data_IF_536586327710
#
_entry.id   IF_536586327710
#
_cell.length_a   1.000
_cell.length_b   1.000
_cell.length_c   1.000
_cell.angle_alpha   90.00
_cell.angle_beta   90.00
_cell.angle_gamma   90.00
#
_symmetry.space_group_name_H-M   'P 1'
#
loop_
_entity.id
_entity.type
_entity.pdbx_description
1 polymer ?
#
# COMPACT_ATOMS: atom_id res chain seq x y z
N UNK A 1 -16.76 -62.13 -14.46
CA UNK A 1 -17.78 -60.80 -13.28
C UNK A 1 -17.07 -59.96 -13.17
N UNK A 2 -16.94 -58.83 -13.46
CA UNK A 2 -17.15 -57.18 -13.12
C UNK A 2 -15.44 -57.51 -12.50
N UNK A 3 -14.34 -56.34 -12.55
CA UNK A 3 -13.94 -55.05 -12.20
C UNK A 3 -13.43 -54.03 -13.04
N UNK A 4 -13.94 -52.46 -13.18
CA UNK A 4 -13.51 -51.68 -13.41
C UNK A 4 -12.41 -50.67 -13.74
N UNK A 5 -12.73 -50.58 -15.53
CA UNK A 5 -11.88 -49.48 -15.77
C UNK A 5 -12.77 -48.50 -15.54
N UNK A 6 -12.14 -47.32 -13.92
CA UNK A 6 -12.68 -46.19 -14.39
C UNK A 6 -11.05 -44.85 -14.32
N UNK A 7 -11.76 -44.06 -14.89
CA UNK A 7 -10.61 -42.94 -14.72
C UNK A 7 -9.49 -42.53 -15.53
N UNK A 8 -9.36 -42.17 -16.67
CA UNK A 8 -8.71 -41.13 -17.47
C UNK A 8 -9.43 -39.69 -17.76
N UNK A 9 -9.02 -39.15 -16.15
CA UNK A 9 -9.64 -37.78 -16.70
C UNK A 9 -8.47 -37.17 -17.46
N UNK A 10 -8.62 -36.88 -18.77
CA UNK A 10 -7.30 -35.95 -19.38
C UNK A 10 -8.07 -34.90 -19.40
N UNK A 11 -6.79 -33.94 -18.78
CA UNK A 11 -7.93 -32.28 -19.05
C UNK A 11 -6.69 -31.88 -20.09
N UNK A 12 -7.15 -31.07 -20.96
CA UNK A 12 -6.12 -30.33 -22.09
C UNK A 12 -5.55 -29.26 -21.39
N UNK A 13 -4.85 -28.65 -21.88
CA UNK A 13 -4.12 -27.21 -21.70
C UNK A 13 -3.31 -26.91 -23.07
N UNK A 14 -3.32 -25.77 -23.25
CA UNK A 14 -3.02 -25.34 -24.35
C UNK A 14 -2.02 -24.09 -23.92
N UNK A 15 -0.86 -24.37 -24.33
CA UNK A 15 0.14 -23.93 -24.33
C UNK A 15 0.75 -22.60 -25.23
N UNK A 16 0.84 -21.51 -24.92
CA UNK A 16 1.07 -20.02 -25.43
C UNK A 16 2.50 -20.19 -25.26
N UNK A 17 3.49 -20.60 -25.98
CA UNK A 17 5.27 -20.42 -25.44
C UNK A 17 5.55 -19.03 -26.28
N UNK A 18 5.29 -18.20 -25.60
CA UNK A 18 5.47 -16.45 -25.99
C UNK A 18 7.40 -16.65 -25.69
N UNK A 19 8.04 -16.37 -26.41
CA UNK A 19 9.58 -16.06 -26.65
C UNK A 19 9.83 -14.92 -26.62
N UNK A 20 9.89 -14.24 -26.26
CA UNK A 20 10.39 -12.78 -26.21
C UNK A 20 10.47 -11.83 -27.64
N UNK A 21 11.34 -12.78 -28.42
CA UNK A 21 12.01 -12.51 -29.41
C UNK A 21 11.70 -13.33 -30.44
N UNK A 22 11.16 -14.21 -30.88
CA UNK A 22 10.46 -15.27 -32.49
C UNK A 22 8.94 -15.67 -32.21
N UNK A 23 8.51 -15.70 -33.49
CA UNK A 23 7.49 -16.27 -34.05
C UNK A 23 7.22 -17.18 -33.19
N UNK A 24 5.70 -17.28 -32.44
CA UNK A 24 5.42 -18.49 -31.21
C UNK A 24 4.86 -19.88 -32.07
N UNK A 25 5.30 -20.78 -31.76
CA UNK A 25 4.51 -22.12 -31.70
C UNK A 25 3.64 -21.98 -30.78
N UNK A 26 2.38 -22.74 -31.11
CA UNK A 26 1.36 -22.84 -30.31
C UNK A 26 1.41 -24.49 -29.84
N UNK A 27 1.89 -24.94 -28.26
CA UNK A 27 2.28 -26.07 -28.32
C UNK A 27 0.78 -26.95 -27.34
N UNK A 28 0.24 -27.80 -27.44
CA UNK A 28 -0.65 -28.07 -27.03
C UNK A 28 0.10 -29.47 -26.04
N UNK A 29 -0.48 -29.48 -24.73
CA UNK A 29 0.27 -30.32 -23.93
C UNK A 29 -1.18 -31.24 -22.93
N UNK A 30 -1.29 -32.01 -22.91
CA UNK A 30 -2.45 -33.37 -22.55
C UNK A 30 -1.47 -33.47 -20.82
N UNK A 31 -2.46 -33.15 -20.03
CA UNK A 31 -1.98 -32.87 -18.50
C UNK A 31 -3.06 -33.50 -17.41
N UNK A 32 -2.65 -34.29 -16.64
CA UNK A 32 -3.47 -34.68 -15.52
C UNK A 32 -3.80 -33.16 -14.36
N UNK A 33 -4.36 -32.65 -14.38
CA UNK A 33 -4.82 -31.52 -13.29
C UNK A 33 -4.51 -31.43 -11.86
N UNK A 34 -4.27 -33.12 -11.48
CA UNK A 34 -3.04 -32.91 -10.67
C UNK A 34 -2.21 -32.98 -9.90
N UNK A 35 -1.64 -33.03 -11.60
CA UNK A 35 -0.10 -32.55 -11.35
C UNK A 35 0.22 -31.48 -10.66
N UNK A 36 1.74 -31.43 -9.68
CA UNK A 36 1.62 -30.29 -9.05
C UNK A 36 2.52 -29.21 -10.09
N UNK A 37 2.56 -27.58 -9.73
CA UNK A 37 3.30 -26.78 -10.76
C UNK A 37 4.54 -27.42 -10.87
N UNK A 38 5.56 -27.96 -9.71
CA UNK A 38 6.77 -28.28 -9.86
C UNK A 38 6.98 -29.41 -10.66
N UNK A 39 5.92 -30.39 -10.97
CA UNK A 39 6.40 -31.49 -11.80
C UNK A 39 5.99 -30.67 -13.35
N UNK A 40 4.86 -29.88 -13.21
CA UNK A 40 4.24 -29.64 -14.62
C UNK A 40 5.32 -28.68 -15.55
N UNK A 41 6.13 -27.87 -14.57
CA UNK A 41 7.56 -26.96 -14.66
C UNK A 41 8.44 -27.96 -15.44
N UNK A 42 8.84 -29.31 -14.60
CA UNK A 42 10.19 -30.01 -15.35
C UNK A 42 9.85 -30.41 -16.59
N UNK A 43 8.07 -31.16 -16.76
CA UNK A 43 8.03 -31.74 -18.00
C UNK A 43 7.90 -30.34 -18.94
N UNK A 44 7.75 -29.25 -18.68
CA UNK A 44 7.69 -27.96 -19.74
C UNK A 44 9.36 -27.89 -20.44
N UNK A 45 10.23 -28.38 -19.68
CA UNK A 45 11.89 -28.03 -19.80
C UNK A 45 12.50 -28.79 -20.86
N UNK A 46 11.93 -29.78 -21.20
CA UNK A 46 11.94 -29.89 -22.68
C UNK A 46 11.60 -29.23 -23.95
N UNK A 47 10.66 -28.38 -24.16
CA UNK A 47 9.94 -27.78 -24.94
C UNK A 47 10.38 -26.20 -24.59
N UNK A 48 10.82 -25.55 -23.38
CA UNK A 48 11.15 -24.64 -23.16
C UNK A 48 12.87 -24.09 -23.57
N UNK A 49 13.34 -25.10 -23.86
CA UNK A 49 15.27 -25.53 -23.83
C UNK A 49 15.56 -25.29 -22.25
N UNK A 50 15.34 -24.74 -21.23
CA UNK A 50 15.87 -24.07 -19.90
C UNK A 50 15.22 -24.73 -18.82
N UNK A 51 15.85 -25.24 -18.15
CA UNK A 51 15.62 -25.41 -16.93
C UNK A 51 14.41 -24.84 -16.19
N UNK A 52 13.53 -25.33 -15.28
CA UNK A 52 12.19 -24.52 -14.61
C UNK A 52 12.84 -23.32 -13.73
N UNK A 53 13.86 -23.37 -13.58
CA UNK A 53 14.24 -22.21 -12.92
C UNK A 53 14.42 -21.38 -13.25
N UNK A 54 14.22 -21.42 -14.43
CA UNK A 54 14.67 -20.25 -15.88
C UNK A 54 13.55 -19.86 -16.79
N UNK A 55 12.47 -20.26 -16.13
CA UNK A 55 10.87 -19.67 -17.04
C UNK A 55 9.76 -20.03 -15.83
N UNK A 56 9.05 -18.84 -16.21
CA UNK A 56 7.79 -18.62 -15.66
C UNK A 56 6.86 -19.04 -15.92
N UNK A 57 5.49 -19.36 -15.15
CA UNK A 57 4.44 -19.89 -15.81
C UNK A 57 2.97 -19.36 -15.25
N UNK A 58 2.68 -18.48 -16.55
CA UNK A 58 1.54 -17.68 -16.60
C UNK A 58 -0.11 -18.57 -16.87
N UNK A 59 -1.17 -18.17 -16.04
CA UNK A 59 -2.06 -18.68 -16.21
C UNK A 59 -2.79 -17.28 -16.69
N UNK A 60 -3.76 -17.57 -18.53
CA UNK A 60 -4.28 -16.22 -18.61
C UNK A 60 -5.58 -16.32 -18.40
N UNK A 61 -6.31 -15.39 -18.09
CA UNK A 61 -7.72 -15.61 -17.87
C UNK A 61 -8.58 -15.00 -19.32
N UNK A 62 -9.63 -15.21 -19.03
CA UNK A 62 -10.70 -15.29 -20.38
C UNK A 62 -10.69 -13.94 -20.70
N UNK A 63 -10.54 -12.91 -19.42
CA UNK A 63 -10.23 -11.04 -19.97
C UNK A 63 -8.71 -10.84 -20.61
N UNK A 64 -7.75 -11.73 -20.72
CA UNK A 64 -6.82 -11.45 -21.21
C UNK A 64 -5.73 -11.14 -19.71
N UNK A 65 -6.30 -11.06 -18.89
CA UNK A 65 -5.29 -10.98 -17.86
C UNK A 65 -4.69 -12.23 -17.55
N UNK A 66 -2.96 -12.04 -17.31
CA UNK A 66 -2.33 -12.81 -16.74
C UNK A 66 -1.40 -12.61 -15.06
N UNK A 67 -1.75 -13.98 -14.71
CA UNK A 67 -1.16 -14.26 -13.37
C UNK A 67 -0.10 -15.08 -13.09
N UNK A 68 0.82 -14.97 -12.83
CA UNK A 68 2.30 -16.30 -12.40
C UNK A 68 1.53 -16.86 -11.71
N UNK A 69 1.85 -18.26 -12.14
CA UNK A 69 1.26 -19.46 -10.87
C UNK A 69 3.00 -19.74 -10.23
N UNK A 70 3.27 -19.45 -9.33
CA UNK A 70 4.14 -19.33 -8.44
C UNK A 70 4.38 -20.11 -6.92
N UNK A 71 2.88 -20.99 -6.83
CA UNK A 71 2.85 -21.89 -4.93
C UNK A 71 3.09 -23.21 -6.23
N UNK A 72 4.40 -24.01 -6.11
CA UNK A 72 4.89 -25.11 -6.60
C UNK A 72 4.09 -26.76 -6.23
N UNK A 73 3.80 -26.34 -4.99
CA UNK A 73 3.02 -27.52 -4.17
C UNK A 73 1.67 -27.33 -4.53
N UNK A 74 1.01 -26.26 -5.45
CA UNK A 74 -0.64 -26.31 -5.95
C UNK A 74 -0.31 -27.37 -6.90
N UNK A 75 -1.72 -27.90 -7.39
CA UNK A 75 -2.23 -28.57 -8.32
C UNK A 75 -2.42 -27.72 -9.42
N UNK A 76 -2.89 -28.25 -10.83
CA UNK A 76 -3.09 -27.23 -11.86
C UNK A 76 -4.76 -27.46 -11.82
N UNK A 77 -5.33 -28.07 -10.99
CA UNK A 77 -7.42 -28.88 -10.60
C UNK A 77 -7.54 -27.12 -10.87
N UNK A 78 -7.48 -26.04 -10.37
CA UNK A 78 -8.15 -24.75 -10.67
C UNK A 78 -8.05 -24.46 -12.57
N UNK A 79 -7.35 -24.99 -12.65
CA UNK A 79 -7.40 -24.58 -14.30
C UNK A 79 -8.52 -24.85 -15.04
N UNK A 80 -9.35 -24.59 -15.95
CA UNK A 80 -9.82 -24.55 -16.73
C UNK A 80 -9.65 -25.67 -17.98
N UNK A 81 -10.32 -26.58 -18.60
CA UNK A 81 -9.89 -27.24 -19.94
C UNK A 81 -9.40 -26.55 -20.78
N UNK A 82 -9.56 -25.12 -21.59
CA UNK A 82 -9.48 -24.48 -22.43
C UNK A 82 -8.35 -23.38 -21.99
N UNK A 83 -7.68 -23.25 -20.42
CA UNK A 83 -6.92 -22.52 -20.26
C UNK A 83 -5.23 -22.30 -21.21
N UNK A 84 -5.47 -20.57 -21.41
CA UNK A 84 -3.64 -20.70 -22.15
C UNK A 84 -3.35 -20.46 -20.67
N UNK A 85 -1.98 -21.04 -20.97
CA UNK A 85 -0.41 -20.62 -19.81
C UNK A 85 0.39 -19.84 -20.91
N UNK A 86 0.96 -18.56 -20.82
CA UNK A 86 1.62 -18.00 -21.31
C UNK A 86 3.16 -18.50 -20.37
N UNK A 87 4.17 -18.70 -21.31
CA UNK A 87 5.80 -18.82 -20.56
C UNK A 87 6.37 -18.16 -20.41
N UNK A 88 7.34 -17.69 -19.97
CA UNK A 88 7.91 -16.11 -20.19
C UNK A 88 9.32 -16.89 -19.72
N UNK A 89 10.53 -16.64 -20.10
CA UNK A 89 11.82 -16.67 -19.73
C UNK A 89 12.03 -15.68 -18.78
N UNK A 90 13.08 -16.12 -18.12
CA UNK A 90 13.11 -15.40 -16.48
C UNK A 90 13.38 -16.11 -15.13
N UNK A 91 14.05 -15.90 -14.25
CA UNK A 91 14.26 -16.65 -13.20
C UNK A 91 13.28 -16.93 -12.11
N UNK A 92 12.93 -18.00 -12.17
CA UNK A 92 11.46 -18.36 -10.96
C UNK A 92 11.64 -17.88 -9.23
N UNK A 93 11.17 -17.69 -8.64
CA UNK A 93 11.26 -17.55 -7.69
C UNK A 93 11.45 -18.74 -6.95
N UNK A 94 12.52 -18.88 -6.20
CA UNK A 94 12.72 -20.21 -5.00
C UNK A 94 11.85 -20.06 -4.00
N UNK A 95 11.43 -21.21 -3.28
CA UNK A 95 10.68 -21.30 -2.16
C UNK A 95 11.47 -20.33 -0.89
N UNK A 96 10.51 -19.48 -0.66
CA UNK A 96 10.79 -18.21 -0.11
C UNK A 96 11.34 -17.03 -0.34
N UNK A 97 11.09 -16.79 -1.60
CA UNK A 97 11.29 -15.46 -1.96
C UNK A 97 9.98 -15.27 -2.96
N UNK A 98 10.34 -14.14 -2.58
CA UNK A 98 8.79 -13.07 -2.52
C UNK A 98 9.16 -11.74 -3.66
N UNK A 99 8.30 -11.81 -4.79
CA UNK A 99 8.56 -10.27 -5.66
C UNK A 99 7.98 -9.20 -4.70
N UNK A 100 8.69 -7.97 -5.11
CA UNK A 100 8.30 -6.67 -4.22
C UNK A 100 8.32 -5.43 -4.95
N UNK A 101 7.80 -5.06 -4.70
CA UNK A 101 7.65 -3.42 -5.80
C UNK A 101 7.98 -2.86 -5.25
N UNK A 102 8.73 -1.86 -5.42
CA UNK A 102 9.22 -0.68 -4.23
C UNK A 102 9.08 0.22 -5.23
N UNK A 103 8.11 1.35 -4.16
CA UNK A 103 7.84 2.68 -4.84
C UNK A 103 8.87 3.98 -3.87
N UNK A 104 9.49 4.69 -4.42
CA UNK A 104 9.84 6.07 -4.26
C UNK A 104 8.91 6.70 -2.98
N UNK A 105 8.55 7.28 -1.75
CA UNK A 105 7.54 8.18 -1.31
C UNK A 105 8.86 9.32 -1.15
N UNK A 106 8.22 10.21 -1.83
CA UNK A 106 8.51 11.65 -1.91
C UNK A 106 7.32 12.45 -1.02
N UNK A 107 7.61 12.77 0.29
CA UNK A 107 6.49 12.73 1.27
C UNK A 107 5.93 14.68 0.68
N UNK A 108 6.89 15.53 0.14
CA UNK A 108 6.84 16.82 -0.06
C UNK A 108 6.19 17.09 -1.67
N UNK A 109 6.01 16.82 -2.24
CA UNK A 109 6.40 16.37 -4.02
C UNK A 109 4.62 16.10 -4.19
N UNK A 110 3.97 16.84 -5.27
CA UNK A 110 2.52 16.53 -5.66
C UNK A 110 2.37 15.23 -5.95
N UNK A 111 2.91 14.56 -6.76
CA UNK A 111 2.80 12.85 -6.75
C UNK A 111 3.72 12.44 -5.85
N UNK A 112 3.58 12.13 -4.79
CA UNK A 112 3.91 11.34 -3.44
C UNK A 112 4.98 9.83 -3.80
N UNK A 113 4.29 9.19 -4.56
CA UNK A 113 4.35 7.68 -5.02
C UNK A 113 4.67 7.71 -6.28
N UNK A 114 6.33 7.10 -6.35
CA UNK A 114 6.83 7.25 -7.76
C UNK A 114 6.91 5.25 -7.44
N UNK A 115 6.50 4.94 -8.52
CA UNK A 115 7.50 3.43 -8.73
C UNK A 115 8.75 3.29 -9.61
N UNK A 116 9.26 2.18 -8.79
CA UNK A 116 11.40 2.33 -8.85
C UNK A 116 10.87 1.49 -9.69
N UNK A 117 11.17 0.11 -9.12
CA UNK A 117 11.44 -1.25 -9.98
C UNK A 117 11.06 -2.81 -8.99
N UNK A 118 10.63 -3.61 -9.96
CA UNK A 118 10.44 -4.94 -9.23
C UNK A 118 11.77 -5.37 -8.88
N UNK A 119 11.86 -6.03 -7.06
CA UNK A 119 12.82 -6.86 -6.88
C UNK A 119 12.41 -8.01 -6.24
N UNK A 120 13.13 -8.81 -5.84
CA UNK A 120 13.02 -10.23 -4.91
C UNK A 120 13.11 -10.06 -3.79
N UNK A 121 12.71 -10.10 -2.04
CA UNK A 121 13.31 -10.41 -1.18
C UNK A 121 12.79 -11.66 -0.54
N UNK A 122 13.75 -12.41 0.12
CA UNK A 122 13.70 -13.64 0.30
C UNK A 122 13.55 -14.55 2.24
N UNK A 123 12.92 -14.62 2.40
CA UNK A 123 12.40 -14.73 3.72
C UNK A 123 13.77 -15.36 4.66
N UNK A 124 13.81 -15.05 5.89
CA UNK A 124 15.28 -14.47 6.65
C UNK A 124 16.02 -13.90 6.64
N UNK A 125 16.05 -12.54 5.13
CA UNK A 125 17.18 -12.19 5.15
C UNK A 125 16.32 -10.82 6.27
N UNK A 126 17.71 -10.10 6.27
CA UNK A 126 17.40 -8.26 7.34
C UNK A 126 16.71 -7.64 6.15
N UNK A 127 16.13 -6.47 6.94
CA UNK A 127 16.16 -5.21 5.78
C UNK A 127 17.37 -4.80 5.60
N UNK A 128 18.03 -4.84 5.75
CA UNK A 128 19.77 -4.37 5.63
C UNK A 128 20.50 -4.82 4.44
N UNK A 129 20.08 -6.47 4.58
CA UNK A 129 20.71 -6.97 2.98
C UNK A 129 19.76 -6.81 2.19
N UNK A 130 18.93 -6.91 2.28
CA UNK A 130 17.54 -6.34 1.49
C UNK A 130 18.06 -5.17 0.81
N UNK A 131 18.22 -4.07 1.76
CA UNK A 131 18.65 -2.47 1.11
C UNK A 131 20.05 -2.99 0.13
N UNK A 132 21.58 -3.74 0.65
CA UNK A 132 22.33 -3.63 0.13
C UNK A 132 22.17 -4.62 -1.79
N UNK A 133 20.95 -5.17 -1.68
CA UNK A 133 20.32 -5.99 -2.97
C UNK A 133 19.87 -5.26 -3.64
N UNK A 134 19.09 -3.86 -3.19
CA UNK A 134 18.40 -2.85 -3.82
C UNK A 134 19.03 -2.06 -4.39
N UNK A 135 20.11 -1.43 -3.47
CA UNK A 135 20.82 -0.01 -4.37
C UNK A 135 21.85 -0.18 -5.44
N UNK A 136 22.31 -1.23 -5.65
CA UNK A 136 22.98 -1.44 -6.83
C UNK A 136 22.01 -1.28 -8.43
N UNK A 137 20.61 -2.06 -8.02
CA UNK A 137 19.35 -2.17 -8.81
C UNK A 137 18.84 -0.59 -9.00
N UNK A 138 18.78 0.05 -8.24
CA UNK A 138 18.80 1.44 -8.52
C UNK A 138 19.63 2.57 -8.65
N UNK A 139 20.87 2.26 -8.53
CA UNK A 139 21.44 2.73 -9.30
C UNK A 139 21.83 2.51 -10.48
N UNK A 140 21.44 1.44 -11.01
CA UNK A 140 21.58 0.83 -12.42
C UNK A 140 20.30 1.34 -13.62
N UNK A 141 19.33 0.87 -12.58
CA UNK A 141 17.83 0.76 -13.41
C UNK A 141 17.48 2.47 -13.26
N UNK A 142 17.10 2.70 -12.28
CA UNK A 142 16.67 4.36 -11.91
C UNK A 142 17.68 5.60 -11.80
N UNK A 143 19.19 5.63 -12.04
CA UNK A 143 20.17 6.35 -11.65
C UNK A 143 19.82 7.04 -10.27
N UNK A 144 20.09 6.07 -9.17
CA UNK A 144 19.74 6.66 -8.15
C UNK A 144 20.60 6.29 -6.97
N UNK A 145 22.38 6.91 -7.18
CA UNK A 145 22.87 6.69 -6.03
C UNK A 145 22.65 6.72 -4.96
N UNK A 146 22.41 6.41 -4.11
CA UNK A 146 21.58 6.47 -2.55
C UNK A 146 22.77 5.44 -1.91
N UNK A 147 22.67 6.49 -0.37
CA UNK A 147 23.82 6.02 0.78
C UNK A 147 22.47 4.96 1.65
N UNK A 148 23.39 3.86 1.78
CA UNK A 148 22.30 2.89 2.81
C UNK A 148 22.06 3.35 4.22
N UNK A 149 22.83 4.15 4.74
CA UNK A 149 22.67 4.54 6.10
C UNK A 149 21.15 6.36 6.49
N UNK A 150 21.08 6.62 5.20
CA UNK A 150 19.95 7.36 4.26
C UNK A 150 18.97 6.72 4.10
N UNK A 151 18.75 5.29 3.34
CA UNK A 151 17.66 5.21 2.82
C UNK A 151 16.77 4.04 4.24
N UNK A 152 15.57 4.55 3.84
CA UNK A 152 14.57 3.43 4.82
C UNK A 152 13.27 3.07 4.00
N UNK A 153 13.05 1.75 4.97
CA UNK A 153 12.09 0.91 3.96
C UNK A 153 10.59 1.30 4.60
N UNK A 154 9.83 1.34 4.29
CA UNK A 154 7.83 0.95 5.38
C UNK A 154 7.10 0.82 4.53
N UNK A 155 6.66 -0.02 5.24
CA UNK A 155 5.19 -0.67 4.82
C UNK A 155 4.56 0.20 3.40
N UNK A 156 4.26 -0.17 2.65
CA UNK A 156 2.95 0.16 1.56
C UNK A 156 1.46 -0.07 1.58
N UNK A 157 0.95 0.65 2.23
CA UNK A 157 -0.47 0.24 2.22
C UNK A 157 -1.35 0.91 1.61
N UNK A 158 -1.68 1.02 -0.21
CA UNK A 158 -2.04 1.42 -1.23
C UNK A 158 -1.15 3.16 -0.61
N UNK A 159 -1.70 4.09 -0.79
CA UNK A 159 -1.11 5.35 -0.80
C UNK A 159 -0.77 5.80 0.70
N UNK A 160 -0.56 5.23 1.81
CA UNK A 160 -0.32 5.31 2.59
C UNK A 160 1.29 4.65 3.27
N UNK A 161 2.01 5.75 3.59
CA UNK A 161 3.59 5.32 4.50
C UNK A 161 2.83 4.63 5.81
N UNK A 162 2.91 3.46 5.51
CA UNK A 162 2.82 2.74 7.51
C UNK A 162 3.97 2.48 7.67
N UNK A 163 4.36 1.27 8.96
CA UNK A 163 5.38 0.90 9.35
C UNK A 163 6.58 0.79 9.15
N UNK A 164 7.87 1.64 9.50
CA UNK A 164 9.06 1.72 9.31
C UNK A 164 9.92 0.33 9.39
N UNK A 165 10.53 -0.11 8.56
CA UNK A 165 11.22 -1.56 8.77
C UNK A 165 12.88 -0.93 9.14
N UNK A 166 13.14 -1.41 10.67
CA UNK A 166 14.24 -0.97 10.96
C UNK A 166 15.25 -2.19 9.96
N UNK A 167 17.00 -1.91 10.19
CA UNK A 167 18.08 -2.73 9.82
C UNK A 167 17.78 -3.89 10.18
N UNK A 168 17.70 -4.17 11.07
CA UNK A 168 18.03 -5.19 11.83
C UNK A 168 16.46 -6.41 11.49
N UNK A 169 15.56 -6.25 11.39
CA UNK A 169 14.19 -6.90 11.24
C UNK A 169 14.63 -7.74 10.37
N UNK A 170 14.22 -9.22 10.31
CA UNK A 170 14.25 -10.18 9.55
C UNK A 170 12.63 -10.58 8.95
N UNK A 171 12.30 -10.69 7.50
CA UNK A 171 11.62 -10.80 6.89
C UNK A 171 11.11 -12.40 7.48
N UNK A 172 9.23 -12.51 7.36
CA UNK A 172 8.74 -13.98 8.00
C UNK A 172 9.25 -14.06 9.31
N UNK A 173 10.07 -13.04 10.25
CA UNK A 173 9.89 -13.24 11.83
C UNK A 173 9.58 -12.50 12.46
N UNK A 174 9.67 -11.31 11.75
CA UNK A 174 9.50 -9.26 12.44
C UNK A 174 8.75 -8.87 11.11
N UNK A 175 8.82 -9.18 10.18
CA UNK A 175 7.64 -8.61 8.97
C UNK A 175 6.89 -9.50 8.08
N UNK A 176 5.94 -10.00 8.00
CA UNK A 176 5.13 -10.69 7.14
C UNK A 176 5.41 -10.33 5.63
N UNK A 177 5.68 -11.18 5.41
CA UNK A 177 5.52 -10.89 3.18
C UNK A 177 4.64 -11.56 2.50
N UNK A 178 4.36 -11.07 1.91
CA UNK A 178 3.28 -12.12 1.00
C UNK A 178 3.55 -11.60 -0.48
N UNK A 179 2.55 -12.62 -1.26
CA UNK A 179 2.35 -12.38 -2.86
C UNK A 179 2.00 -11.02 -3.09
N UNK A 180 2.77 -10.26 -4.08
CA UNK A 180 2.71 -8.82 -4.28
C UNK A 180 2.40 -8.04 -3.18
N UNK A 181 3.42 -7.65 -2.11
CA UNK A 181 4.30 -7.10 -1.16
C UNK A 181 4.84 -5.72 -1.88
N UNK A 182 4.51 -4.41 -1.75
CA UNK A 182 4.54 -3.64 -1.84
C UNK A 182 5.46 -2.42 -0.64
N UNK A 183 6.64 -1.76 -1.41
CA UNK A 183 7.49 -0.97 -0.13
C UNK A 183 7.35 0.35 -0.60
N UNK A 184 7.50 1.01 0.53
CA UNK A 184 8.29 2.55 -0.07
C UNK A 184 9.53 2.62 0.34
N UNK A 185 10.41 3.20 -0.70
CA UNK A 185 11.72 3.41 -0.38
C UNK A 185 11.28 5.28 -0.06
N UNK A 186 12.09 5.51 1.10
CA UNK A 186 12.25 6.77 1.52
C UNK A 186 13.86 6.98 1.63
N UNK A 187 14.00 8.47 1.08
CA UNK A 187 15.56 8.62 1.15
C UNK A 187 15.36 10.13 2.15
N UNK A 188 16.01 9.88 3.31
CA UNK A 188 16.30 10.51 4.46
C UNK A 188 17.36 11.31 4.48
N UNK A 189 17.27 12.78 5.22
CA UNK A 189 17.78 14.21 5.30
C UNK A 189 19.17 13.55 5.99
N UNK A 190 18.78 12.89 6.88
CA UNK A 190 19.66 12.99 7.94
C UNK A 190 19.55 11.21 8.01
N UNK A 191 20.27 10.63 9.20
CA UNK A 191 20.74 8.96 9.91
C UNK A 191 19.14 8.57 10.28
N UNK A 192 18.73 7.71 9.98
CA UNK A 192 17.43 7.17 10.57
C UNK A 192 17.60 7.21 12.31
N UNK A 193 16.41 8.01 12.69
CA UNK A 193 16.06 8.51 14.10
C UNK A 193 15.39 7.15 14.69
N UNK A 194 14.51 6.55 13.88
CA UNK A 194 14.17 5.48 14.50
C UNK A 194 14.89 3.92 15.25
N UNK A 195 14.99 3.93 16.06
CA UNK A 195 15.34 2.81 17.12
C UNK A 195 15.14 1.86 17.26
N UNK A 196 13.69 1.65 17.52
CA UNK A 196 12.59 0.32 18.22
C UNK A 196 11.15 0.79 17.42
N UNK A 197 10.64 -0.46 17.85
CA UNK A 197 8.90 -0.80 16.99
C UNK A 197 8.25 -0.50 17.89
N UNK A 198 9.08 -0.02 19.57
CA UNK A 198 7.86 1.06 20.30
C UNK A 198 7.41 2.31 20.12
N UNK A 199 8.77 2.99 19.74
CA UNK A 199 8.23 4.41 18.92
C UNK A 199 7.17 4.57 17.92
N UNK A 200 6.69 5.11 17.43
CA UNK A 200 5.75 6.22 16.87
C UNK A 200 6.34 7.13 15.53
N UNK A 201 6.61 6.75 14.52
CA UNK A 201 6.67 7.99 13.54
C UNK A 201 5.54 8.44 13.13
N UNK A 202 5.60 9.95 13.13
CA UNK A 202 4.16 10.79 13.33
C UNK A 202 4.69 11.98 11.96
N UNK A 203 4.17 11.83 10.90
CA UNK A 203 3.98 12.90 10.00
C UNK A 203 3.51 14.16 10.33
N UNK A 204 3.80 15.50 10.59
CA UNK A 204 3.12 16.52 10.76
C UNK A 204 3.45 17.77 9.81
N UNK A 205 2.80 18.33 9.83
CA UNK A 205 2.35 19.86 8.54
C UNK A 205 1.94 20.65 9.31
N UNK A 206 2.50 21.37 9.03
CA UNK A 206 2.05 22.93 9.55
C UNK A 206 1.48 24.26 8.92
N UNK A 207 -0.13 24.14 9.56
CA UNK A 207 -1.05 25.03 9.32
C UNK A 207 -0.46 26.83 9.11
N UNK A 208 -0.59 27.59 8.77
CA UNK A 208 -0.39 28.61 8.59
C UNK A 208 -1.76 29.59 8.07
N UNK A 209 -2.75 29.98 9.45
CA UNK A 209 -3.49 30.81 8.92
C UNK A 209 -3.14 32.33 8.45
N UNK A 210 -2.17 32.62 8.83
CA UNK A 210 -1.91 34.67 8.39
C UNK A 210 -1.40 34.37 6.76
N UNK A 211 -0.80 33.27 6.58
CA UNK A 211 -0.73 33.07 5.39
C UNK A 211 -1.63 32.04 4.17
N UNK A 212 -2.71 31.71 4.36
CA UNK A 212 -2.93 30.35 4.33
C UNK A 212 -2.42 29.41 3.60
N UNK A 213 -1.26 29.14 4.25
CA UNK A 213 -0.48 27.72 3.34
C UNK A 213 0.14 27.12 4.27
N UNK A 214 -0.25 25.64 3.75
CA UNK A 214 0.51 24.16 4.38
C UNK A 214 2.03 24.81 4.24
N UNK A 215 3.07 24.12 5.37
CA UNK A 215 4.16 23.90 5.26
C UNK A 215 4.60 22.17 4.58
N UNK A 216 5.78 22.82 4.87
CA UNK A 216 6.52 21.14 4.12
C UNK A 216 6.13 19.89 5.53
N UNK A 217 5.72 18.75 5.24
CA UNK A 217 5.88 17.45 5.93
C UNK A 217 7.22 17.62 6.46
N UNK A 218 6.93 17.04 8.01
CA UNK A 218 8.15 17.34 8.91
C UNK A 218 7.45 15.45 9.99
N UNK A 219 8.92 14.79 9.81
CA UNK A 219 8.88 13.53 10.93
C UNK A 219 8.78 14.11 12.30
N UNK A 220 7.87 13.28 13.16
CA UNK A 220 8.28 13.42 14.63
C UNK A 220 8.83 12.15 15.08
N UNK A 221 9.60 11.60 15.86
CA UNK A 221 9.46 10.56 16.78
C UNK A 221 9.07 10.48 18.37
N UNK A 222 8.67 9.27 18.14
CA UNK A 222 7.88 9.35 19.53
C UNK A 222 7.75 8.05 20.61
N UNK A 223 8.50 7.92 21.54
CA UNK A 223 8.51 6.91 22.27
C UNK A 223 7.50 6.71 23.11
N UNK A 224 6.49 7.62 23.42
CA UNK A 224 5.51 6.81 24.28
C UNK A 224 4.33 8.19 22.86
N UNK A 225 3.30 7.02 23.20
CA UNK A 225 2.27 7.59 22.04
C UNK A 225 0.81 8.75 22.85
N UNK A 226 1.78 9.43 23.36
CA UNK A 226 0.80 10.27 24.64
C UNK A 226 0.79 12.17 23.28
N UNK A 227 -0.19 12.95 23.79
CA UNK A 227 0.04 13.68 23.66
C UNK A 227 0.72 14.66 24.00
N UNK A 228 1.10 14.97 25.02
CA UNK A 228 2.19 15.83 25.56
C UNK A 228 3.58 15.60 24.95
N UNK A 229 3.72 14.37 24.61
CA UNK A 229 5.06 14.35 24.14
C UNK A 229 5.25 14.84 22.33
N UNK A 230 4.14 14.50 22.03
CA UNK A 230 3.88 15.25 20.58
C UNK A 230 3.85 16.25 20.26
N UNK A 231 3.09 17.30 21.70
CA UNK A 231 3.13 18.96 21.44
C UNK A 231 4.65 19.37 22.28
N UNK A 232 4.95 18.40 22.61
CA UNK A 232 6.48 19.07 22.87
C UNK A 232 7.42 18.53 21.55
N UNK A 233 7.63 17.96 20.84
CA UNK A 233 7.90 18.18 19.90
C UNK A 233 7.90 18.73 18.81
N UNK A 234 6.53 19.04 18.72
CA UNK A 234 6.08 20.23 18.03
C UNK A 234 6.41 21.86 17.97
N UNK A 235 6.89 21.78 19.31
CA UNK A 235 7.10 22.86 19.79
C UNK A 235 8.47 23.33 19.97
N UNK A 236 9.31 22.16 20.32
CA UNK A 236 10.62 22.18 19.84
C UNK A 236 11.27 22.21 18.13
N UNK A 237 10.23 22.09 17.91
CA UNK A 237 10.72 22.04 16.24
C UNK A 237 10.35 23.13 15.22
N UNK A 238 9.21 24.60 15.85
CA UNK A 238 8.33 25.16 15.31
C UNK A 238 8.63 26.45 16.33
N UNK A 239 8.95 26.37 17.31
CA UNK A 239 9.35 27.79 18.05
C UNK A 239 7.83 27.90 18.95
N UNK A 240 6.97 27.43 18.62
CA UNK A 240 5.66 27.93 18.97
C UNK A 240 5.53 27.14 20.35
N UNK A 241 5.33 27.83 21.52
CA UNK A 241 4.59 27.40 23.00
C UNK A 241 3.80 26.49 22.95
N UNK A 242 4.17 25.79 24.35
CA UNK A 242 3.07 24.23 24.30
C UNK A 242 1.54 25.21 24.36
N UNK A 243 1.47 26.15 24.48
CA UNK A 243 0.36 27.01 25.43
C UNK A 243 -0.62 27.58 24.25
N UNK A 244 0.14 28.06 23.04
CA UNK A 244 -0.25 28.20 21.77
C UNK A 244 -0.66 27.47 20.78
N UNK A 245 -0.24 26.41 20.88
CA UNK A 245 -0.20 24.93 20.16
C UNK A 245 -1.55 24.36 19.86
N UNK A 246 -2.02 24.31 18.54
CA UNK A 246 -2.83 23.51 18.46
C UNK A 246 -2.67 22.70 17.27
N UNK A 247 -3.52 21.28 17.53
CA UNK A 247 -2.83 19.88 16.21
C UNK A 247 -4.22 19.55 16.31
N UNK A 248 -4.43 18.76 14.97
CA UNK A 248 -5.64 17.94 14.81
C UNK A 248 -4.88 17.06 14.22
N UNK A 249 -5.80 15.54 14.03
CA UNK A 249 -5.28 14.83 13.23
C UNK A 249 -5.82 15.21 11.66
N UNK A 250 -4.99 14.12 10.63
CA UNK A 250 -5.08 14.60 8.94
C UNK A 250 -6.49 13.44 8.63
N UNK A 251 -7.58 13.49 7.79
CA UNK A 251 -8.53 12.67 7.74
C UNK A 251 -8.20 12.30 6.07
N UNK A 252 -8.49 11.02 5.69
CA UNK A 252 -8.65 10.29 4.45
C UNK A 252 -6.82 9.39 4.49
N UNK A 253 -6.52 8.91 3.50
CA UNK A 253 -5.16 8.90 2.87
C UNK A 253 -4.14 9.68 3.12
N UNK A 254 -2.91 9.28 3.14
CA UNK A 254 -1.83 10.13 2.75
C UNK A 254 -1.48 10.60 1.10
N UNK A 255 -1.77 11.88 1.51
CA UNK A 255 -0.97 13.07 2.05
C UNK A 255 -2.23 14.09 2.81
N UNK A 256 -3.41 13.10 3.59
CA UNK A 256 -4.50 13.66 3.86
C UNK A 256 -4.82 15.56 3.05
N UNK A 257 -4.75 15.30 1.98
CA UNK A 257 -5.26 16.45 1.32
C UNK A 257 -6.82 17.05 1.83
N UNK A 258 -6.32 18.46 2.10
CA UNK A 258 -7.52 19.40 2.95
C UNK A 258 -7.42 20.36 2.00
N UNK A 259 -8.63 21.38 1.89
CA UNK A 259 -8.57 22.77 1.48
C UNK A 259 -8.20 23.65 2.47
N UNK A 260 -7.19 24.71 2.31
CA UNK A 260 -6.50 25.69 2.95
C UNK A 260 -7.82 26.33 3.78
N UNK A 261 -8.88 26.98 2.91
CA UNK A 261 -9.99 27.34 3.36
C UNK A 261 -10.89 26.60 4.59
N UNK A 262 -10.86 25.23 4.56
CA UNK A 262 -11.46 24.39 4.83
C UNK A 262 -11.42 23.65 6.39
N UNK A 263 -9.60 23.55 5.97
CA UNK A 263 -9.20 22.84 7.15
C UNK A 263 -9.28 23.60 8.97
N UNK A 264 -9.15 24.78 9.05
CA UNK A 264 -9.87 24.99 10.38
C UNK A 264 -11.09 24.29 10.61
N UNK A 265 -12.36 23.81 10.03
CA UNK A 265 -13.44 23.87 10.39
C UNK A 265 -13.44 22.26 9.86
N UNK A 266 -13.04 22.00 9.01
CA UNK A 266 -13.12 20.03 9.16
C UNK A 266 -12.59 19.54 9.29
N UNK A 267 -11.32 20.08 10.71
CA UNK A 267 -10.68 19.44 11.24
C UNK A 267 -10.52 19.13 12.83
N UNK A 268 -10.81 18.41 13.74
CA UNK A 268 -10.83 18.12 15.29
C UNK A 268 -9.77 18.84 15.74
N UNK A 269 -9.72 20.13 16.53
CA UNK A 269 -8.53 21.10 16.63
C UNK A 269 -8.71 20.28 18.04
N UNK A 270 -7.14 20.37 18.94
CA UNK A 270 -7.46 19.93 20.41
C UNK A 270 -8.30 18.53 20.67
N UNK A 271 -8.18 17.56 20.39
CA UNK A 271 -8.78 16.29 21.14
C UNK A 271 -8.99 16.34 22.55
N UNK A 272 -9.49 16.01 22.96
CA UNK A 272 -9.76 15.84 24.62
C UNK A 272 -9.27 14.56 24.77
N UNK A 273 -8.23 13.99 24.49
CA UNK A 273 -7.50 12.88 25.13
C UNK A 273 -6.15 12.72 25.55
N UNK A 274 -5.68 12.53 26.68
CA UNK A 274 -4.10 12.19 26.91
C UNK A 274 -2.99 11.25 26.04
N UNK A 275 -3.73 10.23 25.28
CA UNK A 275 -3.12 9.24 24.29
C UNK A 275 -3.65 9.45 22.91
N UNK A 276 -2.48 9.14 22.05
CA UNK A 276 -3.00 9.36 20.62
C UNK A 276 -3.81 8.37 20.16
N UNK A 277 -3.45 7.05 20.36
CA UNK A 277 -4.52 5.59 20.17
C UNK A 277 -5.75 6.09 20.21
N UNK A 278 -6.44 6.83 21.44
CA UNK A 278 -8.06 6.44 21.59
C UNK A 278 -8.85 7.61 20.97
N UNK A 279 -9.98 7.26 20.39
CA UNK A 279 -10.81 7.94 19.94
C UNK A 279 -10.62 9.88 20.41
N UNK A 280 -10.58 10.88 19.36
CA UNK A 280 -11.05 11.00 17.91
C UNK A 280 -9.49 10.59 17.19
N UNK A 281 -8.50 10.27 17.50
CA UNK A 281 -7.00 10.48 17.33
C UNK A 281 -6.65 8.69 16.75
N UNK A 282 -6.89 7.77 17.24
CA UNK A 282 -6.53 6.31 16.86
C UNK A 282 -5.59 6.66 16.22
N UNK A 283 -4.05 7.14 16.30
CA UNK A 283 -3.07 6.83 15.90
C UNK A 283 -1.96 5.23 16.53
N UNK A 284 -2.16 4.74 15.74
CA UNK A 284 -1.75 3.04 16.68
C UNK A 284 -0.46 3.04 15.44
N UNK A 285 -0.27 3.24 14.28
CA UNK A 285 0.62 2.62 13.57
C UNK A 285 1.47 4.41 13.04
N UNK A 286 2.66 4.03 12.59
CA UNK A 286 3.50 4.99 11.65
C UNK A 286 2.59 5.80 10.38
N UNK A 287 3.17 6.78 10.20
CA UNK A 287 2.51 7.89 8.93
C UNK A 287 1.45 8.33 9.32
N UNK A 288 1.05 8.73 10.22
CA UNK A 288 -0.13 9.06 10.31
C UNK A 288 -0.06 10.22 10.44
N UNK A 289 -0.99 11.04 9.72
CA UNK A 289 -0.76 12.87 9.75
C UNK A 289 -1.09 13.57 10.56
N UNK A 290 -0.45 14.45 10.90
CA UNK A 290 -1.08 15.51 12.17
C UNK A 290 -0.87 17.19 11.67
N UNK A 291 -2.03 17.98 11.37
CA UNK A 291 -1.68 19.00 11.25
C UNK A 291 -1.27 19.60 12.95
N UNK A 292 -0.36 21.03 12.58
CA UNK A 292 -0.71 21.77 13.73
C UNK A 292 -0.38 23.07 13.13
N UNK A 293 -0.74 24.54 13.96
CA UNK A 293 -0.68 25.95 14.16
C UNK A 293 -0.70 25.86 15.24
N UNK A 294 -0.06 27.61 15.19
CA UNK A 294 -0.04 28.81 15.84
C UNK A 294 -1.40 28.77 16.02
N UNK A 295 -1.76 28.95 17.55
CA UNK A 295 -3.45 29.45 17.69
C UNK A 295 -3.75 31.31 18.17
N UNK A 296 -2.88 31.99 18.35
CA UNK A 296 -2.26 33.28 18.25
C UNK A 296 -2.12 33.86 16.50
N UNK A 297 -2.30 32.84 15.92
CA UNK A 297 -1.71 33.46 14.81
C UNK A 297 -3.38 33.66 13.99
N UNK A 298 -2.87 35.68 13.18
CA UNK A 298 -4.57 35.72 13.37
C UNK A 298 -4.88 35.44 11.45
N UNK A 299 -5.74 34.71 11.33
CA UNK A 299 -6.24 34.26 9.39
C UNK A 299 -5.98 35.62 9.32
N UNK A 300 -5.74 35.16 7.42
CA UNK A 300 -5.72 36.43 6.56
C UNK A 300 -6.46 36.62 6.26
N UNK A 301 -6.90 37.83 6.35
CA UNK A 301 -7.82 38.32 5.34
C UNK A 301 -8.11 38.61 3.74
N UNK A 302 -9.18 37.90 3.39
CA UNK A 302 -8.74 37.88 1.80
C UNK A 302 -10.43 38.58 1.58
N UNK A 303 -9.79 38.99 -0.06
CA UNK A 303 -11.49 40.09 -0.68
C UNK A 303 -11.87 38.45 -1.44
N UNK A 304 -13.39 39.43 -2.23
CA UNK A 304 -13.92 37.71 -2.33
C UNK A 304 -13.27 37.38 -3.16
N UNK A 305 -12.90 37.78 -4.16
CA UNK A 305 -11.78 37.72 -5.37
C UNK A 305 -10.84 36.93 -5.23
N UNK A 306 -10.01 37.23 -4.31
CA UNK A 306 -8.63 36.54 -3.96
C UNK A 306 -9.29 34.97 -3.07
N UNK A 307 -10.67 34.84 -2.05
CA UNK A 307 -11.19 33.88 -2.25
C UNK A 307 -11.04 33.04 -3.19
N UNK A 308 -12.50 33.35 -4.23
CA UNK A 308 -12.56 32.97 -5.06
C UNK A 308 -11.65 32.15 -6.48
N UNK A 309 -10.45 32.87 -6.34
CA UNK A 309 -8.97 32.17 -6.79
C UNK A 309 -8.28 31.00 -6.33
N UNK A 310 -8.62 31.49 -4.65
CA UNK A 310 -8.65 29.96 -3.64
C UNK A 310 -8.91 29.03 -3.89
N UNK A 311 -10.16 29.22 -3.77
CA UNK A 311 -11.37 28.11 -4.07
C UNK A 311 -11.07 27.11 -5.41
N UNK A 312 -11.39 28.15 -6.35
CA UNK A 312 -10.77 27.27 -7.80
C UNK A 312 -9.10 26.78 -7.98
N UNK A 313 -8.34 27.17 -7.41
CA UNK A 313 -7.05 26.53 -7.33
C UNK A 313 -6.73 25.48 -6.24
N UNK A 314 -7.26 25.20 -4.88
CA UNK A 314 -7.88 24.01 -4.50
C UNK A 314 -8.61 23.13 -4.82
N UNK A 315 -9.64 23.63 -5.06
CA UNK A 315 -10.79 22.70 -6.17
C UNK A 315 -9.96 21.73 -7.02
N UNK A 316 -9.06 22.02 -8.04
CA UNK A 316 -8.37 21.94 -8.95
C UNK A 316 -7.51 20.86 -8.85
N UNK A 317 -6.77 21.08 -7.51
CA UNK A 317 -5.92 20.17 -6.63
C UNK A 317 -6.46 19.37 -6.03
N UNK A 318 -7.23 19.09 -4.94
CA UNK A 318 -8.42 18.03 -4.94
C UNK A 318 -8.90 16.97 -5.91
N UNK A 319 -9.20 17.16 -7.19
CA UNK A 319 -9.59 16.92 -8.20
C UNK A 319 -8.70 16.22 -8.45
N UNK A 320 -7.09 16.66 -8.75
CA UNK A 320 -6.33 15.99 -9.58
C UNK A 320 -5.57 15.04 -8.44
N UNK A 321 -5.98 15.03 -7.52
CA UNK A 321 -5.16 13.80 -5.89
C UNK A 321 -6.11 12.74 -6.19
N UNK A 322 -7.54 13.00 -6.77
CA UNK A 322 -8.53 11.89 -6.73
C UNK A 322 -9.06 11.94 -5.44
N UNK A 323 -9.30 12.81 -4.66
CA UNK A 323 -9.99 12.81 -3.01
C UNK A 323 -11.33 13.24 -3.58
N UNK A 324 -12.80 12.62 -3.88
CA UNK A 324 -13.82 12.70 -4.30
C UNK A 324 -14.21 11.60 -2.77
N UNK A 325 -14.32 12.29 -1.51
CA UNK A 325 -14.92 11.78 -0.27
C UNK A 325 -16.19 12.88 -0.90
N UNK A 326 -17.04 12.00 -1.53
CA UNK A 326 -18.78 12.36 -1.70
C UNK A 326 -19.49 12.77 -0.34
N UNK A 327 -18.73 13.21 0.69
CA UNK A 327 -19.69 13.26 1.87
C UNK A 327 -21.39 14.41 1.19
N UNK A 328 -22.34 13.48 0.58
CA UNK A 328 -23.57 13.95 0.55
C UNK A 328 -24.08 14.66 1.39
N UNK A 329 -24.14 16.42 1.43
CA UNK A 329 -24.26 16.72 2.86
C UNK A 329 -26.37 16.77 2.40
N UNK A 330 -26.97 15.24 2.26
CA UNK A 330 -28.43 15.02 2.41
C UNK A 330 -28.01 14.42 4.04
N UNK A 331 -28.98 15.29 4.64
CA UNK A 331 -29.39 15.17 6.01
C UNK A 331 -29.84 13.37 5.94
N UNK A 332 -29.23 12.31 6.63
CA UNK A 332 -30.07 11.24 6.83
C UNK A 332 -31.41 10.98 6.87
N UNK A 333 -32.20 11.17 5.83
CA UNK A 333 -33.28 10.58 6.49
C UNK A 333 -33.48 9.10 6.84
N UNK A 334 -33.72 9.01 8.29
CA UNK A 334 -34.18 8.04 8.79
C UNK A 334 -34.82 6.43 7.63
N UNK A 335 -33.83 5.31 7.52
CA UNK A 335 -34.54 4.27 6.88
C UNK A 335 -35.77 3.91 7.40
N UNK A 336 -37.08 4.11 6.77
CA UNK A 336 -38.10 3.16 7.34
C UNK A 336 -38.39 1.86 6.72
N UNK A 337 -37.84 0.51 7.50
CA UNK A 337 -38.04 -0.22 7.12
C UNK A 337 -39.45 -0.92 7.60
N UNK A 338 -40.09 -0.88 6.30
CA UNK A 338 -41.96 -1.76 6.40
C UNK A 338 -40.99 -3.22 6.80
N UNK A 339 -41.76 -3.91 7.46
CA UNK A 339 -41.96 -4.72 7.99
C UNK A 339 -42.96 -5.96 7.55
N UNK A 340 -43.19 -6.13 6.05
CA UNK A 340 -44.08 -7.18 5.22
C UNK A 340 -44.22 -8.11 6.42
N UNK A 341 -44.95 -8.11 6.95
CA UNK A 341 -45.95 -9.31 7.99
C UNK A 341 -47.17 -8.90 8.61
N UNK A 342 -48.04 -8.96 8.25
CA UNK A 342 -49.02 -8.71 8.04
C UNK A 342 -49.87 -9.76 8.65
N UNK A 343 -50.60 -9.75 9.77
CA UNK A 343 -51.11 -11.02 10.73
C UNK A 343 -51.68 -11.37 10.45
N UNK A 344 -50.85 -13.12 11.07
CA UNK A 344 -51.74 -14.59 10.39
C UNK A 344 -53.07 -14.46 11.29
N UNK A 345 -54.04 -14.60 10.06
CA UNK A 345 -55.41 -14.99 10.87
C UNK A 345 -55.67 -15.89 12.26
N UNK A 346 -55.84 -16.02 13.08
CA UNK A 346 -56.16 -17.04 13.96
C UNK A 346 -57.15 -17.66 13.73
N UNK A 347 -57.35 -19.28 13.32
CA UNK A 347 -58.66 -19.89 13.32
C UNK A 347 -59.05 -20.26 14.58
N UNK A 348 -59.79 -19.87 15.08
CA UNK A 348 -60.93 -20.37 15.88
C UNK A 348 -60.90 -19.67 17.36
N UNK A 349 -61.64 -19.24 17.76
CA UNK A 349 -62.79 -20.19 18.64
C UNK A 349 -63.96 -19.11 18.74
N UNK A 350 -65.06 -19.96 18.98
CA UNK A 350 -66.30 -19.51 19.54
C UNK A 350 -66.67 -19.19 21.13
#
# INVERSE_FOLDING_TARGET
MTMGRAKERLSTCILELSLVHRVTPRLVVYVDKRITLAAFKQNLEPYVGVPSAQFKVFRVYANNQEFESIRLNETLSSFSDDNKITIRLGRALKKGEYRVKVYQLLVNEAEPCKFLVDTVFAKGMTVRQSKEELLPLLKEQCKLDLNIDRVRLRKKTWKNPGTVFLDYHVYEEDISISSNWEVFLEVLNESEKMKSMSQLAVLTRRWSPSTMKLGPFQEVILENSSVDELKEKLSEMSDITLENLDFAKGRGTFPCDISVLEIQQDLDWNPKVSTLNVWPLYICDDGAVVFYRNSTEEPMELSEDERSELMKRESSRLLKTGHRVSYSPRKEKALKIYLDGGPAKDPGQD
#
